data_IF_073718078705
#
_entry.id   IF_073718078705
#
_cell.length_a   1.000
_cell.length_b   1.000
_cell.length_c   1.000
_cell.angle_alpha   90.00
_cell.angle_beta   90.00
_cell.angle_gamma   90.00
#
_symmetry.space_group_name_H-M   'P 1'
#
loop_
_entity.id
_entity.type
_entity.pdbx_description
1 polymer ?
#
# COMPACT_ATOMS: atom_id res chain seq x y z
N UNK A 1 -19.60 70.08 -27.62
CA UNK A 1 -19.16 69.03 -28.35
C UNK A 1 -18.20 68.04 -27.29
N UNK A 2 -18.62 68.40 -26.02
CA UNK A 2 -17.37 67.59 -25.42
C UNK A 2 -17.53 66.16 -24.28
N UNK A 3 -18.44 66.19 -24.09
CA UNK A 3 -19.36 64.96 -23.33
C UNK A 3 -19.49 63.72 -23.89
N UNK A 4 -20.03 63.46 -25.42
CA UNK A 4 -19.86 62.56 -26.25
C UNK A 4 -18.67 61.76 -26.21
N UNK A 5 -17.60 62.77 -26.93
CA UNK A 5 -16.39 62.19 -27.06
C UNK A 5 -15.55 61.03 -25.69
N UNK A 6 -16.13 61.95 -24.78
CA UNK A 6 -15.57 61.01 -23.28
C UNK A 6 -16.22 59.82 -22.67
N UNK A 7 -17.19 59.55 -23.15
CA UNK A 7 -17.79 58.29 -23.26
C UNK A 7 -17.26 57.16 -23.90
N UNK A 8 -17.06 57.35 -25.19
CA UNK A 8 -16.40 56.40 -26.22
C UNK A 8 -14.68 56.42 -25.84
N UNK A 9 -13.93 56.83 -25.25
CA UNK A 9 -12.78 56.33 -25.14
C UNK A 9 -12.74 55.96 -23.85
N UNK A 10 -13.40 55.88 -22.77
CA UNK A 10 -13.96 55.51 -21.35
C UNK A 10 -14.10 53.38 -21.39
N UNK A 11 -14.78 53.64 -22.66
CA UNK A 11 -15.28 52.14 -22.75
C UNK A 11 -14.28 51.38 -23.53
N UNK A 12 -13.66 51.67 -24.35
CA UNK A 12 -12.17 51.18 -24.83
C UNK A 12 -11.34 51.28 -23.84
N UNK A 13 -10.56 52.27 -23.08
CA UNK A 13 -9.59 52.18 -22.09
C UNK A 13 -9.90 51.32 -20.63
N UNK A 14 -11.75 50.78 -20.72
CA UNK A 14 -11.97 49.89 -19.53
C UNK A 14 -11.61 48.20 -20.48
N UNK A 15 -12.06 47.98 -21.95
CA UNK A 15 -11.89 46.86 -22.37
C UNK A 15 -10.38 46.65 -22.44
N UNK A 16 -9.42 47.53 -22.78
CA UNK A 16 -8.24 47.34 -22.95
C UNK A 16 -7.50 47.31 -21.66
N UNK A 17 -8.18 47.36 -20.40
CA UNK A 17 -7.87 46.88 -19.13
C UNK A 17 -8.33 45.66 -18.75
N UNK A 18 -9.21 45.54 -19.31
CA UNK A 18 -10.15 44.12 -18.91
C UNK A 18 -9.19 42.68 -19.79
N UNK A 19 -8.38 43.03 -20.79
CA UNK A 19 -7.81 42.22 -21.78
C UNK A 19 -6.57 42.16 -21.01
N UNK A 20 -5.85 43.00 -20.34
CA UNK A 20 -5.03 42.95 -19.89
C UNK A 20 -4.81 42.31 -18.31
N UNK A 21 -5.63 42.65 -17.83
CA UNK A 21 -6.15 41.53 -16.59
C UNK A 21 -6.72 40.37 -16.66
N UNK A 22 -7.14 40.12 -17.70
CA UNK A 22 -7.35 38.70 -18.21
C UNK A 22 -6.17 37.66 -18.77
N UNK A 23 -5.53 38.57 -19.59
CA UNK A 23 -4.01 37.84 -19.88
C UNK A 23 -3.47 37.97 -18.65
N UNK A 24 -3.13 38.70 -17.50
CA UNK A 24 -2.64 38.80 -16.40
C UNK A 24 -2.71 37.81 -15.85
N UNK A 25 -4.29 37.30 -15.42
CA UNK A 25 -5.10 35.86 -15.02
C UNK A 25 -4.64 34.80 -15.64
N UNK A 26 -4.63 34.54 -16.91
CA UNK A 26 -4.23 33.34 -17.57
C UNK A 26 -2.90 32.96 -17.30
N UNK A 27 -1.94 33.97 -17.30
CA UNK A 27 -0.46 33.90 -16.87
C UNK A 27 -0.10 33.33 -15.49
N UNK A 28 -0.47 34.22 -14.70
CA UNK A 28 -0.64 33.58 -13.01
C UNK A 28 -1.51 32.08 -12.91
N UNK A 29 -2.14 31.82 -13.86
CA UNK A 29 -3.26 30.50 -13.56
C UNK A 29 -2.06 29.38 -14.00
N UNK A 30 -1.45 29.81 -15.49
CA UNK A 30 -0.37 29.17 -15.68
C UNK A 30 1.33 28.82 -14.99
N UNK A 31 1.76 29.97 -14.40
CA UNK A 31 2.30 30.06 -13.20
C UNK A 31 2.19 28.90 -12.08
N UNK A 32 0.80 29.06 -11.95
CA UNK A 32 0.14 28.26 -10.48
C UNK A 32 0.11 26.91 -10.89
N UNK A 33 -0.28 26.72 -12.18
CA UNK A 33 -0.13 25.41 -12.24
C UNK A 33 1.35 24.74 -12.65
N UNK A 34 1.93 25.81 -13.10
CA UNK A 34 3.85 25.31 -13.11
C UNK A 34 4.21 25.06 -11.73
N UNK A 35 3.64 25.72 -10.48
CA UNK A 35 3.56 25.48 -9.31
C UNK A 35 3.10 23.90 -8.48
N UNK A 36 2.21 23.45 -9.12
CA UNK A 36 1.05 22.33 -8.76
C UNK A 36 1.92 20.97 -9.39
N UNK A 37 2.43 21.48 -10.53
CA UNK A 37 3.52 20.08 -11.47
C UNK A 37 4.56 20.33 -11.05
N UNK A 38 5.52 19.11 -9.84
CA UNK A 38 6.77 18.95 -10.09
C UNK A 38 7.91 18.97 -10.76
N UNK A 39 6.88 18.46 -12.20
CA UNK A 39 7.57 18.22 -12.98
C UNK A 39 7.67 19.02 -14.29
N UNK A 40 7.66 20.62 -13.95
CA UNK A 40 7.58 21.22 -15.71
C UNK A 40 8.67 22.81 -15.11
N UNK A 41 10.16 22.28 -14.10
CA UNK A 41 10.92 22.64 -14.47
C UNK A 41 12.16 21.64 -15.60
N UNK A 42 12.25 22.61 -16.32
CA UNK A 42 13.07 22.20 -17.48
C UNK A 42 14.41 21.09 -17.23
N UNK A 43 14.66 20.76 -16.10
CA UNK A 43 16.01 20.74 -15.17
C UNK A 43 15.46 19.38 -14.31
N UNK A 44 14.47 18.40 -14.46
CA UNK A 44 14.59 17.10 -13.76
C UNK A 44 15.48 16.04 -14.88
N UNK A 45 16.22 15.73 -14.92
CA UNK A 45 17.74 14.60 -15.78
C UNK A 45 16.72 13.58 -16.02
N UNK A 46 15.71 12.94 -15.22
CA UNK A 46 14.55 12.11 -15.14
C UNK A 46 13.83 12.36 -16.55
N UNK A 47 13.33 13.29 -17.41
CA UNK A 47 13.07 13.70 -18.24
C UNK A 47 13.23 14.23 -19.48
N UNK A 48 14.44 14.44 -19.48
CA UNK A 48 15.41 15.30 -20.91
C UNK A 48 15.91 13.89 -21.66
N UNK A 49 15.76 14.17 -22.96
CA UNK A 49 16.70 13.14 -23.55
C UNK A 49 18.08 12.67 -23.57
N UNK A 50 18.13 10.92 -23.53
CA UNK A 50 19.51 10.63 -23.17
C UNK A 50 20.37 10.78 -24.38
N UNK A 51 21.63 10.80 -23.98
CA UNK A 51 22.53 9.95 -25.25
C UNK A 51 22.24 8.69 -25.09
N UNK A 52 21.80 7.82 -26.54
CA UNK A 52 21.64 6.79 -26.54
C UNK A 52 22.67 5.89 -26.87
N UNK A 53 23.83 6.51 -27.51
CA UNK A 53 25.33 5.45 -27.76
C UNK A 53 25.53 5.13 -27.08
N UNK A 54 26.31 5.32 -25.94
CA UNK A 54 26.94 4.38 -24.54
C UNK A 54 26.33 3.10 -24.32
N UNK A 55 24.55 2.70 -24.36
CA UNK A 55 23.69 2.61 -24.82
C UNK A 55 23.92 1.10 -25.96
N UNK A 56 24.11 1.64 -26.87
CA UNK A 56 24.23 1.10 -28.13
C UNK A 56 25.38 0.09 -28.22
N UNK A 57 26.76 0.88 -27.45
CA UNK A 57 27.86 -0.54 -27.12
C UNK A 57 28.13 -1.07 -25.96
N UNK A 58 27.08 -0.89 -24.96
CA UNK A 58 27.04 -1.85 -23.74
C UNK A 58 25.58 -2.07 -23.59
N UNK A 59 25.20 -3.04 -24.26
CA UNK A 59 23.51 -3.63 -23.97
C UNK A 59 23.07 -3.76 -22.57
N UNK A 60 24.18 -3.64 -21.48
CA UNK A 60 24.06 -4.00 -19.98
C UNK A 60 23.93 -2.73 -19.38
N UNK A 61 24.04 -1.56 -19.94
CA UNK A 61 23.64 -0.45 -18.90
C UNK A 61 21.86 -0.06 -19.37
N UNK A 62 21.69 -1.01 -20.40
CA UNK A 62 19.72 -0.45 -21.14
C UNK A 62 18.77 -0.61 -19.35
N UNK A 63 19.13 -1.84 -18.78
CA UNK A 63 17.90 -1.89 -17.59
C UNK A 63 18.13 -1.28 -16.30
N UNK A 64 19.60 -0.36 -16.47
CA UNK A 64 19.56 0.69 -15.18
C UNK A 64 18.72 2.11 -15.47
N UNK A 65 18.07 1.99 -16.80
CA UNK A 65 17.66 3.57 -17.66
C UNK A 65 16.15 3.40 -16.71
N UNK A 66 15.90 4.85 -16.62
CA UNK A 66 14.52 5.37 -16.75
C UNK A 66 13.26 4.46 -17.25
N UNK A 67 12.15 4.66 -17.33
CA UNK A 67 10.96 3.51 -18.36
C UNK A 67 11.28 4.86 -19.63
N UNK A 68 10.99 5.94 -19.42
CA UNK A 68 11.02 6.45 -20.48
C UNK A 68 12.48 6.74 -21.38
N UNK A 69 13.73 6.76 -20.85
CA UNK A 69 14.81 6.22 -21.77
C UNK A 69 14.85 5.56 -22.28
N UNK A 70 14.87 4.12 -21.73
CA UNK A 70 14.32 2.85 -22.35
C UNK A 70 13.44 3.34 -23.66
N UNK A 71 12.30 3.71 -23.40
CA UNK A 71 11.59 4.02 -24.64
C UNK A 71 12.02 4.52 -25.52
N UNK A 72 12.93 5.62 -25.17
CA UNK A 72 13.65 6.24 -26.56
C UNK A 72 14.77 5.38 -27.02
N UNK A 73 15.52 4.50 -26.45
CA UNK A 73 16.28 3.49 -27.37
C UNK A 73 15.66 2.49 -28.08
N UNK A 74 14.56 2.12 -27.56
CA UNK A 74 13.73 1.82 -28.35
C UNK A 74 13.13 2.00 -29.24
N UNK A 75 12.40 2.80 -29.32
CA UNK A 75 12.34 3.64 -30.23
C UNK A 75 13.19 3.87 -31.64
N UNK A 76 14.50 4.45 -31.07
CA UNK A 76 15.44 4.57 -32.25
C UNK A 76 15.95 3.35 -32.65
N UNK A 77 15.97 2.18 -31.91
CA UNK A 77 16.25 0.52 -32.48
C UNK A 77 15.54 0.04 -33.37
N UNK A 78 13.82 0.42 -33.46
CA UNK A 78 13.10 0.49 -34.17
C UNK A 78 13.37 0.72 -35.31
N UNK A 79 13.13 2.13 -35.04
CA UNK A 79 13.74 3.04 -36.32
C UNK A 79 14.68 2.47 -37.23
N UNK A 80 15.64 2.01 -36.81
CA UNK A 80 17.08 1.11 -37.28
C UNK A 80 16.23 -0.23 -38.45
N UNK A 81 14.92 -1.30 -36.98
CA UNK A 81 15.13 -2.24 -37.78
C UNK A 81 13.45 -1.95 -38.67
N UNK A 82 13.49 -1.10 -39.25
CA UNK A 82 12.55 -0.82 -39.92
C UNK A 82 13.51 -0.87 -41.36
N UNK A 83 13.98 -0.77 -41.01
CA UNK A 83 14.99 -0.58 -42.20
C UNK A 83 16.00 -1.75 -42.61
N UNK A 84 16.50 -2.08 -43.76
CA UNK A 84 17.20 -3.74 -44.06
C UNK A 84 17.68 -4.01 -43.53
N UNK A 85 17.65 -5.59 -42.73
CA UNK A 85 18.28 -6.09 -41.99
C UNK A 85 20.17 -6.09 -41.91
N UNK A 86 20.27 -6.17 -43.29
CA UNK A 86 21.73 -6.52 -43.97
C UNK A 86 22.44 -4.66 -43.67
N UNK A 87 21.66 -3.86 -42.99
CA UNK A 87 22.17 -2.56 -42.94
C UNK A 87 22.21 -2.18 -41.44
N UNK A 88 22.05 -3.10 -40.64
CA UNK A 88 21.87 -2.42 -39.03
C UNK A 88 23.92 -3.18 -38.73
N UNK A 89 24.31 -2.63 -37.94
CA UNK A 89 25.15 -2.85 -36.73
C UNK A 89 25.23 -4.16 -36.32
N UNK A 90 26.53 -4.38 -35.89
CA UNK A 90 26.51 -5.66 -34.98
C UNK A 90 26.46 -5.36 -33.63
N UNK A 91 26.86 -4.06 -33.40
CA UNK A 91 26.13 -3.23 -31.95
C UNK A 91 24.77 -3.28 -32.08
N UNK A 92 23.87 -2.98 -32.96
CA UNK A 92 22.04 -2.53 -33.27
C UNK A 92 21.71 -3.88 -32.81
N UNK A 93 22.33 -4.67 -33.34
CA UNK A 93 21.68 -6.13 -33.53
C UNK A 93 21.83 -6.87 -31.66
N UNK A 94 22.83 -6.92 -31.60
CA UNK A 94 23.47 -7.43 -30.30
C UNK A 94 22.66 -7.07 -29.06
N UNK A 95 22.27 -4.91 -28.97
CA UNK A 95 21.49 -4.14 -28.46
C UNK A 95 19.76 -4.94 -28.54
N UNK A 96 19.09 -5.21 -30.10
CA UNK A 96 18.19 -5.72 -30.06
C UNK A 96 17.89 -7.39 -29.40
N UNK A 97 19.03 -7.98 -29.54
CA UNK A 97 19.07 -9.47 -29.11
C UNK A 97 18.88 -9.17 -27.56
N UNK A 98 19.62 -8.42 -26.74
CA UNK A 98 19.15 -8.12 -25.20
C UNK A 98 18.45 -7.56 -24.59
N UNK A 99 18.14 -6.77 -25.44
CA UNK A 99 16.53 -6.03 -24.95
C UNK A 99 15.41 -7.63 -25.13
N UNK A 100 15.71 -8.20 -26.34
CA UNK A 100 14.91 -9.26 -26.93
C UNK A 100 14.56 -10.58 -25.27
N UNK A 101 16.30 -10.66 -25.46
CA UNK A 101 16.67 -11.78 -24.66
C UNK A 101 17.82 -11.76 -23.31
N UNK A 102 17.99 -10.88 -23.08
CA UNK A 102 19.33 -10.05 -22.06
C UNK A 102 18.85 -10.85 -21.20
N UNK A 103 19.62 -10.72 -19.81
CA UNK A 103 19.58 -11.35 -18.58
C UNK A 103 18.53 -10.17 -17.84
N UNK A 104 17.54 -9.53 -18.06
CA UNK A 104 16.39 -8.20 -17.54
C UNK A 104 15.51 -8.66 -17.06
N UNK A 105 14.93 -7.76 -16.33
CA UNK A 105 12.68 -7.78 -16.12
C UNK A 105 12.77 -9.06 -15.38
N UNK A 106 11.99 -9.65 -16.19
CA UNK A 106 11.18 -11.17 -15.86
C UNK A 106 12.49 -12.54 -16.21
N UNK A 107 13.67 -11.73 -16.56
CA UNK A 107 14.35 -12.67 -17.07
C UNK A 107 15.88 -12.70 -15.81
N UNK A 108 15.81 -11.61 -15.02
CA UNK A 108 17.01 -11.38 -14.09
C UNK A 108 17.60 -12.80 -13.25
N UNK A 109 16.85 -13.23 -12.95
CA UNK A 109 16.73 -14.68 -12.08
C UNK A 109 17.57 -16.46 -13.00
N UNK A 110 17.72 -16.13 -13.82
CA UNK A 110 18.06 -17.21 -14.83
C UNK A 110 19.57 -17.11 -14.62
N UNK A 111 19.80 -18.05 -13.56
CA UNK A 111 21.25 -18.71 -13.74
C UNK A 111 21.62 -19.02 -15.09
N UNK A 112 22.72 -18.89 -15.65
CA UNK A 112 23.37 -19.75 -16.86
C UNK A 112 23.34 -18.80 -18.20
N UNK A 113 23.27 -17.48 -18.30
CA UNK A 113 23.12 -17.06 -19.96
C UNK A 113 25.00 -17.22 -20.32
N UNK A 114 25.78 -17.67 -19.84
CA UNK A 114 27.09 -18.00 -20.04
C UNK A 114 27.46 -19.24 -20.34
N UNK A 115 26.71 -20.17 -19.65
CA UNK A 115 27.46 -21.67 -20.05
C UNK A 115 26.33 -22.02 -21.03
N UNK A 116 27.10 -22.59 -21.78
CA UNK A 116 26.56 -23.33 -23.14
C UNK A 116 25.93 -24.91 -23.03
N UNK A 117 26.34 -25.33 -21.56
CA UNK A 117 25.29 -26.33 -21.13
C UNK A 117 24.38 -26.59 -20.67
N UNK A 118 24.12 -25.24 -20.14
CA UNK A 118 22.62 -25.04 -19.64
C UNK A 118 21.86 -23.94 -19.85
N UNK A 119 21.51 -23.39 -21.30
CA UNK A 119 20.95 -22.30 -22.05
C UNK A 119 19.77 -22.20 -21.38
N UNK A 120 19.57 -21.07 -20.52
CA UNK A 120 18.08 -21.07 -19.99
C UNK A 120 16.79 -20.78 -20.72
N UNK A 121 15.76 -21.85 -20.51
CA UNK A 121 14.68 -22.46 -21.17
C UNK A 121 13.49 -22.01 -21.61
N UNK A 122 13.91 -21.10 -22.15
CA UNK A 122 12.88 -19.32 -22.47
C UNK A 122 14.02 -19.27 -23.59
N UNK A 123 15.06 -19.47 -24.33
CA UNK A 123 15.69 -19.37 -25.35
C UNK A 123 15.00 -20.72 -26.24
N UNK A 124 14.70 -19.49 -27.67
CA UNK A 124 13.82 -20.46 -28.83
C UNK A 124 14.47 -21.57 -29.50
N UNK A 125 16.20 -21.44 -29.09
CA UNK A 125 16.94 -22.57 -29.87
C UNK A 125 18.22 -22.90 -29.04
N UNK A 126 18.57 -24.47 -28.92
CA UNK A 126 19.73 -24.84 -28.09
C UNK A 126 20.82 -24.21 -28.73
N UNK A 127 22.01 -24.32 -28.07
CA UNK A 127 23.33 -23.72 -28.14
C UNK A 127 23.59 -24.73 -27.92
N UNK A 128 24.91 -25.58 -28.62
CA UNK A 128 25.10 -24.91 -30.03
C UNK A 128 24.32 -25.70 -30.51
N UNK A 129 23.37 -24.98 -31.59
CA UNK A 129 22.69 -24.99 -32.67
C UNK A 129 22.97 -26.20 -33.27
N UNK A 130 22.55 -27.42 -33.21
CA UNK A 130 22.30 -28.70 -33.30
C UNK A 130 20.98 -28.88 -34.82
N UNK A 131 21.37 -27.94 -35.63
CA UNK A 131 20.62 -28.27 -36.96
C UNK A 131 21.19 -29.43 -37.36
N UNK A 132 19.87 -30.38 -37.28
CA UNK A 132 19.81 -31.79 -37.68
C UNK A 132 19.32 -32.04 -38.93
N UNK A 133 19.50 -31.86 -40.00
CA UNK A 133 18.78 -31.92 -41.01
C UNK A 133 18.25 -33.73 -41.30
N UNK A 134 16.91 -33.13 -40.72
CA UNK A 134 16.17 -34.66 -40.48
C UNK A 134 16.73 -35.33 -41.66
N UNK A 135 16.54 -36.76 -41.86
CA UNK A 135 17.02 -37.89 -42.60
C UNK A 135 15.05 -38.19 -43.17
N UNK A 136 15.09 -38.12 -44.39
CA UNK A 136 13.72 -38.57 -44.74
C UNK A 136 13.56 -40.11 -44.31
N UNK A 137 12.52 -39.89 -43.67
CA UNK A 137 12.04 -41.37 -42.30
C UNK A 137 11.95 -41.14 -40.78
N UNK A 138 12.70 -39.56 -40.68
CA UNK A 138 12.77 -39.46 -38.91
C UNK A 138 11.12 -38.69 -38.61
N UNK A 139 11.22 -39.92 -37.60
CA UNK A 139 9.90 -40.25 -36.67
C UNK A 139 9.57 -38.74 -35.93
N UNK A 140 9.03 -37.43 -36.48
CA UNK A 140 9.00 -36.40 -35.29
C UNK A 140 8.16 -36.72 -34.48
N UNK A 141 8.24 -36.66 -33.02
CA UNK A 141 7.89 -36.38 -31.79
C UNK A 141 7.38 -35.24 -31.15
N UNK A 142 6.03 -34.99 -30.90
CA UNK A 142 5.83 -33.76 -30.15
C UNK A 142 6.53 -33.76 -29.02
N UNK A 143 7.42 -32.63 -28.38
CA UNK A 143 7.87 -32.56 -27.13
C UNK A 143 6.63 -32.20 -26.42
N UNK A 144 7.34 -32.51 -25.15
CA UNK A 144 6.44 -32.64 -24.28
C UNK A 144 5.89 -30.86 -23.58
N UNK A 145 5.09 -30.64 -23.69
CA UNK A 145 5.02 -29.04 -23.45
C UNK A 145 5.09 -28.92 -21.85
N UNK A 146 6.13 -27.63 -21.76
CA UNK A 146 6.80 -27.63 -20.50
C UNK A 146 5.63 -26.11 -20.32
N UNK A 147 5.24 -26.08 -18.80
CA UNK A 147 5.08 -25.27 -18.52
C UNK A 147 5.95 -23.79 -17.83
N UNK A 148 6.40 -22.97 -18.70
CA UNK A 148 7.55 -21.62 -18.15
C UNK A 148 6.90 -21.45 -16.94
N UNK A 149 5.55 -21.01 -16.47
CA UNK A 149 5.21 -20.18 -15.20
C UNK A 149 5.76 -21.28 -14.06
N UNK A 150 5.62 -22.36 -14.18
CA UNK A 150 5.98 -23.17 -12.88
C UNK A 150 7.49 -23.60 -12.81
N UNK A 151 8.68 -22.99 -13.81
CA UNK A 151 9.72 -23.24 -13.23
C UNK A 151 10.01 -22.50 -12.16
N UNK A 152 10.76 -22.84 -10.80
CA UNK A 152 11.61 -22.38 -9.84
C UNK A 152 11.94 -21.15 -10.46
N UNK A 153 12.71 -20.64 -10.62
CA UNK A 153 12.68 -19.00 -11.27
C UNK A 153 11.66 -18.41 -11.01
N UNK A 154 10.50 -18.90 -11.81
CA UNK A 154 9.63 -17.92 -12.16
C UNK A 154 8.14 -18.10 -11.13
N UNK A 155 8.43 -19.14 -10.10
CA UNK A 155 7.44 -19.42 -9.17
C UNK A 155 7.21 -18.32 -8.45
N UNK A 156 8.41 -16.94 -8.61
CA UNK A 156 8.31 -16.11 -7.20
C UNK A 156 7.59 -14.90 -7.89
N UNK A 157 7.96 -14.87 -9.80
CA UNK A 157 7.29 -13.59 -10.39
C UNK A 157 5.50 -14.02 -10.26
N UNK A 158 5.09 -15.26 -10.31
CA UNK A 158 3.86 -15.31 -10.48
C UNK A 158 3.14 -15.90 -9.58
N UNK A 159 4.04 -15.91 -8.24
CA UNK A 159 3.14 -15.99 -7.09
C UNK A 159 2.00 -14.89 -6.69
N UNK A 160 1.06 -14.85 -7.27
CA UNK A 160 -0.12 -13.43 -7.30
C UNK A 160 -0.77 -13.54 -5.97
N UNK A 161 -0.92 -14.87 -5.18
CA UNK A 161 -1.80 -15.00 -4.06
C UNK A 161 -1.20 -14.30 -2.56
N UNK A 162 0.14 -13.62 -2.80
CA UNK A 162 0.63 -13.07 -2.02
C UNK A 162 0.75 -11.55 -1.93
N UNK A 163 0.01 -11.09 -0.88
CA UNK A 163 -0.01 -9.85 -0.78
C UNK A 163 1.05 -8.94 -0.72
N UNK A 164 1.60 -7.94 -1.59
CA UNK A 164 2.92 -6.97 -1.28
C UNK A 164 2.90 -6.67 0.15
N UNK A 165 4.11 -6.57 1.01
CA UNK A 165 4.40 -6.09 1.92
C UNK A 165 3.92 -4.67 2.20
N UNK A 166 4.03 -3.75 1.50
CA UNK A 166 3.79 -2.60 1.22
C UNK A 166 2.18 -2.35 1.57
N UNK A 167 1.42 -2.95 0.55
CA UNK A 167 -0.12 -3.08 0.71
C UNK A 167 -0.18 -3.24 2.37
N UNK A 168 0.18 -4.44 2.98
CA UNK A 168 -0.19 -4.92 3.77
C UNK A 168 0.03 -3.88 5.21
N UNK A 169 0.82 -3.04 4.96
CA UNK A 169 1.36 -1.78 5.83
C UNK A 169 0.16 -0.99 5.76
N UNK A 170 -0.21 -0.57 4.70
CA UNK A 170 -1.27 0.63 4.06
C UNK A 170 -2.42 0.04 4.74
N UNK A 171 -2.81 -1.05 4.76
CA UNK A 171 -3.87 -2.02 4.96
C UNK A 171 -3.95 -2.03 6.65
N UNK A 172 -2.94 -2.35 7.43
CA UNK A 172 -2.70 -2.15 8.69
C UNK A 172 -2.71 -0.69 9.26
N UNK A 173 -2.00 0.14 8.76
CA UNK A 173 -2.29 1.37 8.98
C UNK A 173 -3.69 2.08 8.88
N UNK A 174 -4.70 1.97 7.49
CA UNK A 174 -6.20 2.03 7.53
C UNK A 174 -6.53 1.69 9.01
N UNK A 175 -6.87 0.08 8.79
CA UNK A 175 -7.33 -0.04 10.58
C UNK A 175 -6.80 0.26 11.44
N UNK A 176 -6.00 0.68 11.39
CA UNK A 176 -5.56 1.06 12.66
C UNK A 176 -6.15 3.05 12.85
N UNK A 177 -6.50 3.45 12.26
CA UNK A 177 -6.98 4.95 11.73
C UNK A 177 -8.08 4.80 12.35
N UNK A 178 -8.39 3.99 11.59
CA UNK A 178 -10.27 3.96 11.85
C UNK A 178 -10.53 2.91 12.99
N UNK A 179 -9.99 2.04 13.72
CA UNK A 179 -9.64 1.76 14.97
C UNK A 179 -10.07 3.67 16.41
N UNK A 180 -8.41 3.92 15.83
CA UNK A 180 -8.46 5.33 16.65
C UNK A 180 -9.60 6.22 16.51
N UNK A 181 -10.28 6.22 14.96
CA UNK A 181 -11.33 6.93 14.91
C UNK A 181 -12.56 6.85 15.85
N UNK A 182 -12.74 5.35 15.79
CA UNK A 182 -14.46 4.75 16.84
C UNK A 182 -13.73 4.88 18.06
N UNK A 183 -12.84 4.59 18.61
CA UNK A 183 -12.32 5.07 19.93
C UNK A 183 -12.29 6.30 20.78
N UNK A 184 -11.82 7.28 19.33
CA UNK A 184 -12.18 8.89 19.47
C UNK A 184 -13.77 9.54 20.09
N UNK A 185 -14.81 8.88 18.82
CA UNK A 185 -15.88 8.93 18.81
C UNK A 185 -16.28 8.26 19.76
N UNK A 186 -16.31 7.43 20.45
CA UNK A 186 -17.21 6.49 21.81
C UNK A 186 -16.23 7.57 22.93
N UNK A 187 -16.03 8.39 22.93
CA UNK A 187 -14.96 8.89 24.22
C UNK A 187 -15.40 10.64 24.01
N UNK A 188 -15.43 10.84 22.86
CA UNK A 188 -16.81 12.52 22.40
C UNK A 188 -17.01 12.75 23.40
N UNK A 189 -17.97 11.98 23.41
CA UNK A 189 -19.87 12.28 24.41
C UNK A 189 -19.18 11.92 25.61
N UNK A 190 -18.27 11.79 26.39
CA UNK A 190 -18.66 11.57 27.66
C UNK A 190 -18.49 12.86 28.79
N UNK A 191 -17.61 13.59 28.31
CA UNK A 191 -17.96 15.16 29.26
C UNK A 191 -19.27 16.16 29.09
N UNK A 192 -20.26 15.41 28.21
CA UNK A 192 -21.82 16.19 28.67
C UNK A 192 -22.57 14.88 28.22
N UNK A 193 -22.69 13.66 28.81
CA UNK A 193 -23.60 12.79 29.07
C UNK A 193 -24.36 13.65 30.47
N UNK A 194 -25.77 14.06 30.52
CA UNK A 194 -26.33 14.31 32.23
C UNK A 194 -26.24 13.27 32.58
N UNK A 195 -25.47 13.61 33.52
CA UNK A 195 -25.90 13.07 34.75
C UNK A 195 -27.01 11.83 34.97
N UNK A 196 -26.36 10.33 35.07
CA UNK A 196 -28.08 10.14 35.66
C UNK A 196 -28.07 10.44 37.05
N UNK A 197 -29.53 10.94 37.12
CA UNK A 197 -30.18 11.19 38.30
C UNK A 197 -30.81 9.78 38.99
N UNK A 198 -29.80 9.43 39.43
CA UNK A 198 -30.15 8.38 40.50
C UNK A 198 -31.27 8.11 41.41
N UNK A 199 -32.62 8.18 40.81
CA UNK A 199 -34.22 8.31 41.72
C UNK A 199 -33.87 7.08 42.53
N UNK A 200 -33.42 7.86 43.90
CA UNK A 200 -33.34 6.92 44.86
C UNK A 200 -34.49 6.76 45.51
N UNK A 201 -35.19 5.62 45.22
CA UNK A 201 -36.36 5.73 46.00
C UNK A 201 -36.08 5.99 47.89
N UNK A 202 -36.47 6.82 48.39
CA UNK A 202 -35.93 7.24 50.09
C UNK A 202 -36.76 5.70 50.94
N UNK A 203 -37.69 5.58 50.31
CA UNK A 203 -38.90 4.53 51.51
C UNK A 203 -38.00 3.29 50.85
N UNK A 204 -37.79 2.81 50.30
CA UNK A 204 -36.86 1.09 50.11
C UNK A 204 -35.51 1.70 51.11
N UNK A 205 -34.76 2.38 50.92
CA UNK A 205 -34.12 2.37 51.74
C UNK A 205 -33.94 2.36 53.23
N UNK A 206 -34.68 3.11 53.73
CA UNK A 206 -35.30 3.19 54.70
C UNK A 206 -36.45 1.55 55.24
N UNK A 207 -36.53 1.46 54.17
CA UNK A 207 -37.26 -0.43 54.67
C UNK A 207 -36.41 -1.84 54.74
N UNK A 208 -35.18 -1.37 53.68
CA UNK A 208 -34.08 -2.34 53.85
C UNK A 208 -32.97 -1.91 55.24
N UNK A 209 -32.83 -0.80 55.98
CA UNK A 209 -32.16 -0.31 56.83
C UNK A 209 -33.12 -1.08 58.39
N UNK A 210 -34.44 -0.90 57.87
CA UNK A 210 -35.44 -1.38 59.64
C UNK A 210 -35.44 -2.97 59.52
N UNK A 211 -34.81 -3.30 58.14
CA UNK A 211 -34.97 -4.98 58.30
C UNK A 211 -33.64 -5.26 58.45
N UNK A 212 -32.42 -4.32 58.37
CA UNK A 212 -31.02 -4.82 58.91
C UNK A 212 -31.24 -4.65 60.56
N UNK A 213 -31.59 -3.49 60.87
CA UNK A 213 -32.02 -3.53 62.51
C UNK A 213 -32.91 -4.47 63.15
N UNK A 214 -33.62 -5.40 62.89
CA UNK A 214 -34.19 -6.07 63.03
C UNK A 214 -33.37 -7.26 62.55
N UNK A 215 -32.73 -7.95 61.83
CA UNK A 215 -32.13 -8.74 61.61
C UNK A 215 -31.01 -8.76 62.84
N UNK A 216 -30.33 -7.75 62.96
CA UNK A 216 -29.30 -7.00 64.13
C UNK A 216 -29.22 -7.37 65.55
N UNK A 217 -30.78 -7.06 65.93
CA UNK A 217 -31.71 -7.41 66.89
C UNK A 217 -31.81 -9.11 67.34
N UNK A 218 -32.49 -9.75 66.13
CA UNK A 218 -32.76 -11.31 66.50
C UNK A 218 -31.41 -11.77 66.65
N UNK A 219 -30.15 -11.44 66.09
CA UNK A 219 -28.79 -11.80 66.01
C UNK A 219 -28.17 -11.76 67.56
N UNK A 220 -28.14 -10.18 67.52
CA UNK A 220 -28.19 -10.52 69.60
C UNK A 220 -29.10 -11.36 70.69
N UNK A 221 -30.32 -11.41 70.51
CA UNK A 221 -31.27 -11.89 71.02
C UNK A 221 -30.63 -13.44 71.25
N UNK A 222 -30.47 -14.09 70.36
CA UNK A 222 -30.07 -15.50 69.37
C UNK A 222 -28.82 -15.94 70.47
N UNK A 223 -27.56 -14.72 69.61
CA UNK A 223 -26.30 -14.82 70.73
C UNK A 223 -26.66 -14.69 72.39
N UNK A 224 -27.33 -13.94 72.89
CA UNK A 224 -27.62 -13.94 74.61
C UNK A 224 -28.50 -15.39 75.03
N UNK A 225 -29.18 -15.74 74.18
CA UNK A 225 -29.81 -17.23 74.73
C UNK A 225 -28.64 -18.43 74.55
N UNK A 226 -27.98 -17.96 73.69
CA UNK A 226 -27.12 -19.21 73.55
C UNK A 226 -25.85 -18.80 74.95
N UNK A 227 -25.14 -17.73 75.18
CA UNK A 227 -24.70 -17.51 76.33
C UNK A 227 -25.73 -17.95 77.94
N UNK A 228 -26.70 -17.95 77.53
CA UNK A 228 -27.21 -18.00 78.93
C UNK A 228 -27.57 -19.77 78.74
N UNK A 229 -27.77 -20.75 77.65
CA UNK A 229 -27.87 -21.91 77.68
C UNK A 229 -25.86 -22.28 78.25
N UNK A 230 -25.38 -22.23 77.72
CA UNK A 230 -23.58 -22.07 78.14
C UNK A 230 -23.44 -21.85 79.65
N UNK A 231 -23.71 -21.07 80.17
CA UNK A 231 -24.00 -20.77 81.82
C UNK A 231 -24.70 -21.46 82.17
N UNK A 232 -26.30 -22.03 81.92
CA UNK A 232 -26.67 -23.04 82.45
C UNK A 232 -26.07 -24.50 82.60
N UNK A 233 -26.02 -24.96 81.08
CA UNK A 233 -24.44 -26.15 81.34
C UNK A 233 -23.24 -26.52 81.87
N UNK A 234 -22.79 -24.67 82.09
CA UNK A 234 -21.94 -24.82 83.03
C UNK A 234 -21.82 -25.01 84.27
N UNK A 235 -23.19 -24.76 84.82
CA UNK A 235 -23.71 -24.90 86.20
C UNK A 235 -24.40 -26.31 86.54
N UNK A 236 -24.65 -26.94 85.46
CA UNK A 236 -24.85 -28.42 85.75
C UNK A 236 -23.32 -29.37 86.14
N UNK A 237 -22.72 -28.73 85.59
CA UNK A 237 -21.49 -29.79 85.70
C UNK A 237 -21.08 -29.28 87.18
N UNK A 238 -21.18 -27.83 87.93
CA UNK A 238 -20.49 -27.70 89.05
C UNK A 238 -21.32 -28.64 89.99
N UNK A 239 -21.88 -29.08 90.06
CA UNK A 239 -23.07 -30.03 91.11
C UNK A 239 -22.45 -31.70 90.98
N UNK A 240 -21.84 -31.94 90.01
CA UNK A 240 -21.14 -32.92 89.87
C UNK A 240 -20.29 -33.35 90.77
N UNK A 241 -19.55 -31.88 91.50
CA UNK A 241 -17.97 -32.29 92.12
C UNK A 241 -18.34 -32.01 93.80
N UNK A 242 -19.72 -31.74 94.25
CA UNK A 242 -20.35 -31.39 95.42
C UNK A 242 -21.01 -32.57 96.63
N UNK A 243 -19.83 -33.83 95.83
CA UNK A 243 -20.28 -34.91 97.16
C UNK A 243 -19.53 -35.50 97.91
#
# INVERSE_FOLDING_TARGET
>A
MSLLLRRFNSSTAQEAKRAQAAQLAIQSLKDVGSLLSPSSGSDDPATQPIDTKPIFQDPTLFPHLSLLHQGQVVAELQEKYDKKWTKLSKQDKLLGYFISFGNWGVREKFSDWRSNSSPPLDLPFQVPSNARVGKPGDIVKKLEPVNLSETEVRKDQFNTKKMDPMSKVLIFAILMITMIAVYRDKKIGERGKPKELLIVDKYQVEREKRKKEEEEREAKEKLEQEEEERKRNRRKWYYLYLR
#
